data_IF_077759603683
#
_entry.id   IF_077759603683
#
_cell.length_a   1.000
_cell.length_b   1.000
_cell.length_c   1.000
_cell.angle_alpha   90.00
_cell.angle_beta   90.00
_cell.angle_gamma   90.00
#
_symmetry.space_group_name_H-M   'P 1'
#
loop_
_entity.id
_entity.type
_entity.pdbx_description
1 polymer ?
#
# COMPACT_ATOMS: atom_id res chain seq x y z
N UNK A 1 46.06 10.48 -1.73
CA UNK A 1 44.73 11.71 -2.02
C UNK A 1 44.12 10.97 -2.06
N UNK A 2 42.99 10.82 -0.88
CA UNK A 2 41.34 10.40 -0.86
C UNK A 2 40.41 11.59 -1.40
N UNK A 3 39.06 10.79 -1.96
CA UNK A 3 38.25 11.77 -2.22
C UNK A 3 36.98 11.41 -1.63
N UNK A 4 36.16 12.33 -1.08
CA UNK A 4 35.05 12.34 -1.01
C UNK A 4 34.39 12.09 -1.89
N UNK A 5 33.12 11.11 -1.63
CA UNK A 5 31.86 10.68 -3.21
C UNK A 5 30.74 11.16 -2.31
N UNK A 6 29.35 11.64 -2.51
CA UNK A 6 28.06 11.86 -2.60
C UNK A 6 27.65 11.78 -3.66
N UNK A 7 26.57 10.71 -3.57
CA UNK A 7 25.51 10.39 -4.87
C UNK A 7 24.17 11.28 -4.85
N UNK A 8 23.73 11.64 -5.46
CA UNK A 8 22.28 11.87 -5.22
C UNK A 8 21.54 10.77 -5.44
N UNK A 9 20.62 10.79 -4.66
CA UNK A 9 19.52 9.11 -5.59
C UNK A 9 18.50 9.45 -5.17
N UNK A 10 17.32 8.87 -5.77
CA UNK A 10 16.09 9.28 -6.16
C UNK A 10 15.66 7.43 -5.59
N UNK A 11 16.03 6.97 -4.70
CA UNK A 11 15.93 5.67 -3.83
C UNK A 11 15.96 5.59 -2.43
N UNK A 12 14.75 5.02 -1.80
CA UNK A 12 14.32 5.09 -0.80
C UNK A 12 14.42 4.05 -0.19
N UNK A 13 14.69 3.43 1.35
CA UNK A 13 14.54 2.67 1.91
C UNK A 13 13.14 2.18 2.07
N UNK A 14 13.18 0.59 1.44
CA UNK A 14 11.43 0.25 1.37
C UNK A 14 10.98 0.01 2.58
N UNK A 15 11.20 0.69 3.75
CA UNK A 15 10.56 0.14 4.93
C UNK A 15 11.14 1.57 6.11
N UNK A 16 9.91 2.13 6.12
CA UNK A 16 9.82 3.22 7.37
C UNK A 16 10.29 2.35 8.72
N UNK A 17 10.28 1.25 8.52
CA UNK A 17 10.87 0.84 10.30
C UNK A 17 11.68 0.04 9.59
N UNK A 18 13.27 0.47 10.02
CA UNK A 18 14.72 0.12 9.67
C UNK A 18 14.49 -1.47 10.02
N UNK A 19 14.31 -2.06 10.12
CA UNK A 19 14.25 -4.07 10.06
C UNK A 19 15.81 -4.14 9.41
N UNK A 20 16.28 -3.86 10.01
CA UNK A 20 18.14 -4.40 10.15
C UNK A 20 18.03 -5.88 9.87
N UNK A 21 18.27 -6.71 8.56
CA UNK A 21 18.10 -8.10 8.09
C UNK A 21 19.66 -8.12 9.74
N UNK A 22 19.60 -9.13 10.04
CA UNK A 22 20.54 -9.94 10.75
C UNK A 22 21.80 -9.65 9.68
N UNK A 23 21.86 -9.93 8.30
CA UNK A 23 22.91 -9.99 7.29
C UNK A 23 23.49 -9.16 6.75
N UNK A 24 22.84 -7.86 7.06
CA UNK A 24 23.36 -6.56 6.24
C UNK A 24 22.92 -6.08 5.45
N UNK A 25 21.66 -7.36 4.58
CA UNK A 25 21.38 -7.17 3.95
C UNK A 25 20.20 -5.90 3.78
N UNK A 26 20.12 -4.74 2.49
CA UNK A 26 19.08 -3.68 2.64
C UNK A 26 18.02 -3.86 1.55
N UNK A 27 16.85 -3.28 1.88
CA UNK A 27 15.70 -3.49 0.88
C UNK A 27 15.27 -1.82 0.59
N UNK A 28 15.55 -2.21 -0.75
CA UNK A 28 15.37 -0.45 -1.16
C UNK A 28 14.24 -0.32 -2.53
N UNK A 29 13.74 0.38 -2.36
CA UNK A 29 12.43 0.80 -3.32
C UNK A 29 13.14 2.12 -4.38
N UNK A 30 13.01 1.57 -5.61
CA UNK A 30 13.97 2.91 -6.88
C UNK A 30 12.26 3.39 -7.13
N UNK A 31 12.39 4.83 -7.32
CA UNK A 31 11.50 5.40 -7.17
C UNK A 31 11.78 6.51 -8.79
N UNK A 32 13.29 6.86 -8.88
CA UNK A 32 13.55 6.86 -10.17
C UNK A 32 15.22 6.34 -10.16
N UNK A 33 15.93 6.41 -11.40
CA UNK A 33 17.44 6.51 -11.72
C UNK A 33 18.16 7.23 -12.37
N UNK A 34 19.15 7.88 -12.11
CA UNK A 34 19.93 8.78 -13.20
C UNK A 34 20.50 8.13 -13.96
N UNK A 35 21.06 6.80 -13.84
CA UNK A 35 21.76 5.81 -14.80
C UNK A 35 23.26 6.17 -14.03
N UNK A 36 23.59 6.12 -12.74
CA UNK A 36 25.11 6.39 -11.87
C UNK A 36 25.54 4.29 -11.50
N UNK A 37 26.10 4.41 -11.62
CA UNK A 37 26.35 3.04 -11.12
C UNK A 37 27.06 2.67 -9.56
N UNK A 38 27.18 4.29 -8.57
CA UNK A 38 26.86 4.12 -7.38
C UNK A 38 25.80 4.96 -6.99
N UNK A 39 24.77 4.97 -5.69
CA UNK A 39 23.91 5.69 -5.32
C UNK A 39 24.53 5.76 -3.65
N UNK A 40 24.02 6.69 -2.97
CA UNK A 40 23.91 7.06 -1.75
C UNK A 40 22.76 6.85 -0.96
N UNK A 41 22.60 5.80 -0.34
CA UNK A 41 21.11 5.88 0.49
C UNK A 41 21.91 6.20 2.15
N UNK A 42 21.79 7.57 2.98
CA UNK A 42 22.14 7.83 3.52
C UNK A 42 23.03 6.95 4.71
N UNK A 43 24.45 7.32 4.09
CA UNK A 43 25.26 6.21 4.80
C UNK A 43 25.15 4.71 4.40
N UNK A 44 24.59 4.66 3.52
CA UNK A 44 24.73 3.57 2.68
C UNK A 44 25.13 3.61 1.38
N UNK A 45 26.17 2.71 0.36
CA UNK A 45 26.45 2.54 -0.58
C UNK A 45 25.70 1.52 -1.13
N UNK A 46 25.45 1.60 -2.57
CA UNK A 46 24.89 0.71 -3.61
C UNK A 46 25.53 0.82 -4.13
N UNK A 47 25.65 -0.22 -4.76
CA UNK A 47 26.94 -0.52 -6.21
C UNK A 47 25.73 -0.95 -7.34
N UNK A 48 25.80 -0.61 -9.08
CA UNK A 48 25.86 -1.90 -9.70
C UNK A 48 26.49 -2.98 -9.73
N UNK A 49 25.72 -4.04 -10.47
CA UNK A 49 26.20 -5.11 -10.81
C UNK A 49 27.75 -4.98 -11.33
N UNK A 50 27.23 -4.38 -12.67
CA UNK A 50 28.96 -4.05 -13.05
C UNK A 50 30.25 -3.61 -12.41
N UNK A 51 29.63 -2.43 -11.59
CA UNK A 51 30.77 -2.19 -10.78
C UNK A 51 30.95 -2.73 -9.12
N UNK A 52 30.17 -3.31 -8.91
CA UNK A 52 30.46 -4.51 -7.99
C UNK A 52 31.27 -5.86 -8.24
N UNK A 53 31.19 -6.01 -9.58
CA UNK A 53 32.15 -7.69 -10.28
C UNK A 53 33.17 -6.56 -10.62
N UNK A 54 33.73 -5.89 -11.07
CA UNK A 54 34.92 -5.21 -11.24
C UNK A 54 35.55 -4.43 -9.75
N UNK A 55 34.92 -4.52 -8.80
CA UNK A 55 35.23 -4.48 -7.44
C UNK A 55 35.98 -5.66 -6.46
N UNK A 56 35.16 -6.70 -7.23
CA UNK A 56 35.93 -8.07 -6.65
C UNK A 56 36.77 -8.49 -7.40
N UNK A 57 36.89 -7.63 -8.78
CA UNK A 57 38.03 -8.60 -9.29
C UNK A 57 39.21 -7.41 -9.45
N UNK A 58 38.80 -6.28 -8.67
CA UNK A 58 40.27 -5.44 -8.56
C UNK A 58 41.01 -5.72 -7.20
N UNK A 59 41.99 -5.41 -6.84
CA UNK A 59 43.19 -5.60 -5.72
C UNK A 59 42.99 -4.60 -4.20
N UNK A 60 41.54 -3.99 -4.26
CA UNK A 60 41.30 -2.71 -3.57
C UNK A 60 40.96 -3.12 -1.97
N UNK A 61 41.06 -2.82 -0.97
CA UNK A 61 41.24 -2.61 0.43
C UNK A 61 39.93 -1.93 0.92
N UNK A 62 39.29 -2.75 2.38
CA UNK A 62 39.09 -2.02 3.15
C UNK A 62 37.18 -1.55 2.65
N UNK A 63 36.84 -2.72 1.68
CA UNK A 63 35.27 -3.21 1.90
C UNK A 63 34.46 -4.48 1.89
N UNK A 64 33.57 -4.68 2.07
CA UNK A 64 33.19 -5.84 1.62
C UNK A 64 31.79 -5.65 0.76
N UNK A 65 30.95 -6.47 0.02
CA UNK A 65 29.70 -6.54 -0.71
C UNK A 65 28.69 -7.08 0.70
N UNK A 66 27.86 -6.75 0.08
CA UNK A 66 26.63 -7.20 0.75
C UNK A 66 25.30 -7.14 -0.20
N UNK A 67 24.08 -8.24 0.13
CA UNK A 67 23.01 -8.56 -0.81
C UNK A 67 22.80 -7.47 -0.57
N UNK A 68 21.95 -6.72 -1.75
CA UNK A 68 20.73 -5.54 -1.70
C UNK A 68 19.34 -6.24 -2.43
N UNK A 69 18.15 -6.36 -1.26
CA UNK A 69 16.95 -6.77 -2.37
C UNK A 69 16.37 -5.35 -2.94
N UNK A 70 15.73 -5.28 -4.11
CA UNK A 70 14.94 -3.97 -4.27
C UNK A 70 13.80 -4.66 -5.33
N UNK A 71 12.74 -3.78 -5.15
CA UNK A 71 11.61 -3.17 -5.43
C UNK A 71 11.42 -2.01 -6.32
N UNK A 72 11.12 -1.96 -7.68
CA UNK A 72 10.46 -0.63 -8.66
C UNK A 72 8.74 -0.02 -7.76
N UNK A 73 8.59 0.99 -7.49
CA UNK A 73 7.49 1.69 -7.43
C UNK A 73 6.92 1.15 -8.45
N UNK A 74 5.25 1.87 -7.63
CA UNK A 74 4.51 1.49 -8.56
C UNK A 74 4.12 2.53 -10.48
N UNK A 75 4.64 3.02 -9.88
CA UNK A 75 4.48 4.30 -10.84
C UNK A 75 6.13 4.38 -11.78
N UNK A 76 6.81 3.16 -11.33
CA UNK A 76 8.46 3.32 -12.46
C UNK A 76 7.73 2.84 -13.98
N UNK A 77 6.89 2.48 -14.20
CA UNK A 77 6.11 2.09 -15.77
C UNK A 77 5.79 3.30 -16.00
N UNK A 78 5.19 4.40 -15.51
CA UNK A 78 4.52 5.62 -16.05
C UNK A 78 5.74 6.58 -16.33
N UNK A 79 6.57 6.48 -15.47
CA UNK A 79 7.85 7.25 -15.46
C UNK A 79 8.77 7.42 -16.80
N UNK A 80 9.27 8.30 -17.16
CA UNK A 80 10.53 7.74 -18.28
C UNK A 80 11.69 7.56 -18.42
N UNK A 81 11.99 6.39 -18.20
CA UNK A 81 13.68 5.53 -17.73
C UNK A 81 14.46 6.26 -19.03
N UNK A 82 15.55 7.07 -18.95
CA UNK A 82 17.14 7.11 -20.09
C UNK A 82 17.74 5.78 -20.22
N UNK A 83 17.86 5.33 -18.79
CA UNK A 83 18.70 3.86 -18.60
C UNK A 83 17.48 3.03 -18.10
N UNK A 84 18.06 1.55 -18.14
CA UNK A 84 17.68 0.47 -17.91
C UNK A 84 18.14 0.01 -16.75
N UNK A 85 17.39 -0.03 -15.56
CA UNK A 85 17.91 -0.46 -14.39
C UNK A 85 18.55 -1.63 -14.31
N UNK A 86 19.33 -1.78 -13.84
CA UNK A 86 20.56 -3.23 -13.54
C UNK A 86 19.84 -4.16 -12.72
N UNK A 87 19.67 -5.30 -13.28
CA UNK A 87 19.37 -6.51 -12.82
C UNK A 87 19.52 -6.99 -11.28
N UNK A 88 20.87 -6.36 -11.05
CA UNK A 88 21.38 -6.68 -9.50
C UNK A 88 22.00 -5.14 -8.99
N UNK A 89 22.07 -5.04 -7.99
CA UNK A 89 22.48 -4.30 -6.69
C UNK A 89 23.28 -4.87 -5.47
N UNK A 90 24.30 -4.60 -5.50
CA UNK A 90 25.07 -4.88 -3.87
C UNK A 90 25.42 -3.45 -3.08
N UNK A 91 25.21 -3.75 -1.70
CA UNK A 91 25.88 -2.84 -0.99
C UNK A 91 26.94 -2.87 -1.13
N UNK A 92 28.08 -1.98 -1.16
CA UNK A 92 29.09 -1.31 -0.61
C UNK A 92 29.11 -1.14 0.75
N UNK A 93 29.97 -1.56 1.57
CA UNK A 93 30.12 -1.85 2.65
C UNK A 93 31.84 -1.24 3.34
N UNK A 94 31.86 -0.49 3.52
CA UNK A 94 33.21 0.27 3.79
C UNK A 94 33.70 -0.32 5.15
N UNK A 95 34.91 -0.75 5.31
CA UNK A 95 35.29 -1.12 6.85
C UNK A 95 37.02 -0.65 7.17
N UNK A 96 37.07 -0.14 5.87
CA UNK A 96 38.98 0.40 6.09
C UNK A 96 38.51 1.62 6.69
N UNK A 97 39.97 2.05 7.15
CA UNK A 97 40.73 2.99 8.12
C UNK A 97 41.74 3.65 6.95
N UNK A 98 41.52 5.51 6.94
CA UNK A 98 42.21 5.87 5.90
C UNK A 98 43.98 6.13 6.38
N UNK A 99 43.84 5.79 7.80
CA UNK A 99 45.23 6.12 8.47
C UNK A 99 45.83 3.98 8.03
N UNK A 100 45.30 3.35 7.83
CA UNK A 100 46.26 2.19 7.74
C UNK A 100 45.98 1.83 5.84
N UNK A 101 45.83 2.86 5.12
CA UNK A 101 46.50 3.00 4.11
C UNK A 101 44.81 2.34 3.07
N UNK A 102 44.10 1.65 3.23
CA UNK A 102 42.69 1.12 2.96
C UNK A 102 41.90 2.39 1.74
N UNK A 103 42.08 1.66 0.67
CA UNK A 103 41.32 2.41 -0.02
C UNK A 103 39.80 2.44 -0.31
N UNK A 104 38.95 1.77 0.74
CA UNK A 104 37.59 2.51 1.11
C UNK A 104 37.96 3.00 2.27
N UNK A 105 37.06 3.50 2.80
CA UNK A 105 37.04 4.17 4.11
C UNK A 105 35.91 5.13 4.59
N UNK A 106 35.45 5.43 5.66
CA UNK A 106 34.63 5.88 5.89
C UNK A 106 35.08 6.71 7.34
N UNK A 107 34.38 8.35 7.14
CA UNK A 107 35.23 8.89 8.38
C UNK A 107 33.73 9.63 8.96
N UNK A 108 33.84 9.92 10.36
CA UNK A 108 32.45 10.25 10.70
C UNK A 108 32.30 12.32 10.23
N UNK A 109 31.46 12.02 9.22
CA UNK A 109 31.05 13.36 8.78
C UNK A 109 31.36 13.61 7.17
N UNK A 110 32.37 12.67 6.96
CA UNK A 110 32.83 13.18 5.41
C UNK A 110 32.34 11.83 4.33
N UNK A 111 31.35 11.39 4.28
CA UNK A 111 30.80 9.97 3.48
C UNK A 111 31.81 9.01 3.07
N UNK A 112 31.30 8.41 1.92
CA UNK A 112 32.37 7.27 1.11
C UNK A 112 33.79 8.31 0.40
N UNK A 113 34.81 7.80 1.50
CA UNK A 113 36.10 8.09 1.11
C UNK A 113 36.59 6.59 -0.02
N UNK A 114 37.32 7.12 -0.72
CA UNK A 114 38.26 6.24 -1.60
C UNK A 114 39.40 6.95 -1.62
N UNK A 115 40.41 6.36 -1.83
CA UNK A 115 41.51 6.44 -2.37
C UNK A 115 41.67 6.38 -3.81
N UNK A 116 42.81 7.36 -4.18
CA UNK A 116 43.33 7.73 -5.85
C UNK A 116 42.73 6.24 -6.87
N UNK A 117 43.20 5.22 -6.26
CA UNK A 117 43.47 3.76 -7.67
C UNK A 117 41.81 3.44 -6.93
N UNK A 118 40.84 3.65 -5.91
CA UNK A 118 39.94 3.37 -5.84
C UNK A 118 38.91 4.57 -6.67
N UNK A 119 39.29 5.35 -6.61
CA UNK A 119 38.89 6.44 -7.43
C UNK A 119 38.71 6.38 -8.90
N UNK A 120 39.98 5.60 -9.24
CA UNK A 120 40.53 5.44 -10.64
C UNK A 120 39.49 4.68 -11.24
N UNK A 121 39.07 2.95 -10.76
CA UNK A 121 38.27 2.60 -10.95
C UNK A 121 37.22 3.07 -10.99
N UNK A 122 36.41 3.83 -10.09
CA UNK A 122 35.12 4.35 -9.64
C UNK A 122 34.66 5.44 -11.19
N UNK A 123 36.31 6.06 -11.55
CA UNK A 123 35.85 7.00 -12.58
C UNK A 123 35.73 5.90 -14.09
N UNK A 124 35.92 5.25 -14.06
CA UNK A 124 35.58 4.12 -15.51
C UNK A 124 33.80 3.50 -15.88
N UNK A 125 33.34 4.11 -14.17
CA UNK A 125 32.08 4.02 -14.54
C UNK A 125 31.29 4.81 -14.45
N UNK A 126 29.92 5.15 -14.24
CA UNK A 126 28.48 6.01 -14.31
C UNK A 126 28.72 6.56 -12.82
N UNK A 127 29.22 8.31 -12.93
CA UNK A 127 29.29 8.73 -11.87
C UNK A 127 28.99 10.16 -11.84
N UNK A 128 27.97 10.21 -12.77
CA UNK A 128 27.40 11.52 -13.36
C UNK A 128 27.06 12.71 -12.48
N UNK A 129 25.59 12.32 -11.27
CA UNK A 129 25.11 12.55 -10.30
C UNK A 129 25.98 12.70 -9.08
N UNK A 130 27.40 12.14 -9.07
CA UNK A 130 28.26 12.37 -7.87
C UNK A 130 29.04 13.09 -7.51
N UNK A 131 28.83 13.96 -6.63
CA UNK A 131 29.42 15.11 -5.84
C UNK A 131 31.10 14.62 -5.51
N UNK A 132 32.54 15.13 -6.36
CA UNK A 132 33.46 14.59 -5.49
C UNK A 132 34.34 15.52 -5.01
N UNK A 133 34.58 15.64 -3.97
CA UNK A 133 35.51 16.38 -2.98
C UNK A 133 36.85 15.99 -2.55
N UNK A 134 37.95 16.81 -2.84
CA UNK A 134 39.18 16.36 -2.81
C UNK A 134 39.40 16.51 -0.88
N UNK A 135 39.44 15.49 -0.02
CA UNK A 135 39.80 15.12 1.13
C UNK A 135 40.96 15.69 1.90
N UNK A 136 41.44 17.09 1.63
CA UNK A 136 42.56 18.07 2.13
C UNK A 136 42.74 18.34 3.64
N UNK A 137 41.66 17.79 4.52
CA UNK A 137 42.08 17.48 6.23
C UNK A 137 42.96 17.01 6.37
N UNK A 138 43.61 16.70 7.27
CA UNK A 138 44.82 16.10 7.86
C UNK A 138 43.35 14.81 8.38
N UNK A 139 44.22 13.58 8.21
CA UNK A 139 43.48 12.57 9.40
C UNK A 139 43.21 13.29 10.81
N UNK A 140 41.77 13.53 11.38
CA UNK A 140 41.18 14.00 12.63
C UNK A 140 42.14 13.23 13.81
N UNK A 141 42.62 14.14 14.61
CA UNK A 141 43.59 13.77 15.45
C UNK A 141 42.84 13.39 16.28
N UNK A 142 43.62 12.50 16.90
CA UNK A 142 43.36 11.30 18.39
C UNK A 142 41.35 11.27 18.44
N UNK A 143 41.28 9.80 19.00
CA UNK A 143 40.23 8.89 18.70
C UNK A 143 39.35 10.14 19.77
N UNK A 144 39.43 10.66 20.47
CA UNK A 144 38.70 11.62 21.33
C UNK A 144 37.89 12.67 19.79
N UNK A 145 38.51 13.35 18.67
CA UNK A 145 37.80 14.03 17.77
C UNK A 145 36.79 13.40 16.90
N UNK A 146 37.12 11.85 16.99
CA UNK A 146 36.47 11.30 16.04
C UNK A 146 35.36 10.69 16.37
N UNK A 147 35.43 10.69 18.25
CA UNK A 147 34.13 10.05 19.31
C UNK A 147 33.09 11.07 18.97
N UNK A 148 33.38 12.51 18.86
CA UNK A 148 33.05 13.58 19.20
C UNK A 148 32.20 13.84 17.78
N UNK A 149 32.48 13.84 16.92
CA UNK A 149 32.08 14.52 15.10
C UNK A 149 30.65 13.05 15.19
N UNK A 150 31.35 11.78 15.53
CA UNK A 150 30.14 11.21 15.25
C UNK A 150 29.06 10.91 16.29
N UNK A 151 29.34 11.29 17.51
CA UNK A 151 28.01 11.65 18.64
C UNK A 151 27.56 13.04 18.44
N UNK A 152 28.17 13.98 17.84
CA UNK A 152 27.34 15.15 16.87
C UNK A 152 26.58 14.58 15.44
N UNK A 153 27.28 13.76 14.87
CA UNK A 153 26.20 12.99 13.48
C UNK A 153 24.78 12.61 14.29
N UNK A 154 25.36 11.69 14.88
CA UNK A 154 24.35 10.88 15.83
C UNK A 154 23.18 11.74 16.14
N UNK A 155 23.04 13.20 16.89
CA UNK A 155 22.28 14.01 17.65
C UNK A 155 21.63 14.51 16.53
N UNK A 156 22.52 15.12 15.18
CA UNK A 156 22.18 14.97 14.04
C UNK A 156 20.26 14.65 13.41
N UNK A 157 21.12 13.62 13.36
CA UNK A 157 20.05 12.21 12.89
C UNK A 157 19.08 12.36 13.59
N UNK A 158 19.16 12.06 15.18
CA UNK A 158 18.22 12.09 16.14
C UNK A 158 16.61 13.43 15.95
N UNK A 159 17.84 14.28 15.83
CA UNK A 159 16.87 15.76 15.88
C UNK A 159 15.81 15.93 14.28
N UNK A 160 16.66 15.42 13.30
CA UNK A 160 15.63 15.47 12.25
C UNK A 160 14.77 14.17 12.23
N UNK A 161 14.99 12.93 12.52
CA UNK A 161 14.03 12.16 12.90
C UNK A 161 12.70 12.53 13.83
N UNK A 162 12.96 13.64 14.90
CA UNK A 162 12.33 14.34 15.75
C UNK A 162 11.14 15.02 15.08
N UNK A 163 11.79 15.88 14.02
CA UNK A 163 11.48 16.69 13.29
C UNK A 163 10.13 16.45 12.14
N UNK A 164 10.49 14.84 11.71
CA UNK A 164 9.80 14.23 10.88
C UNK A 164 8.41 13.42 11.54
N UNK A 165 8.98 13.21 12.73
CA UNK A 165 7.79 13.01 13.76
C UNK A 165 7.01 13.59 13.90
N UNK A 166 7.22 15.52 14.35
CA UNK A 166 6.67 15.98 15.13
C UNK A 166 5.64 16.45 13.18
N UNK A 167 6.32 16.62 11.73
CA UNK A 167 5.54 17.24 10.90
C UNK A 167 4.35 15.81 10.80
N UNK A 168 4.78 14.53 10.82
CA UNK A 168 3.41 13.75 10.96
C UNK A 168 2.50 13.59 11.66
N UNK A 169 3.00 14.37 13.02
CA UNK A 169 1.63 14.31 13.92
C UNK A 169 0.81 15.43 13.38
N UNK A 170 1.35 16.45 13.15
CA UNK A 170 0.32 17.46 12.69
C UNK A 170 -0.27 17.02 11.43
N UNK A 171 0.41 16.56 10.32
CA UNK A 171 -0.44 16.17 9.37
C UNK A 171 -1.83 15.11 9.73
N UNK A 172 -1.24 14.11 10.47
CA UNK A 172 -2.25 13.51 11.27
C UNK A 172 -3.56 13.93 11.74
N UNK A 173 -2.94 15.00 12.70
CA UNK A 173 -4.14 15.87 13.53
C UNK A 173 -4.94 16.53 12.54
N UNK A 174 -4.64 17.27 10.87
CA UNK A 174 -5.13 17.88 10.21
C UNK A 174 -5.81 17.07 9.37
N UNK A 175 -5.60 15.69 9.06
CA UNK A 175 -6.54 15.01 8.43
C UNK A 175 -7.54 14.60 9.29
N UNK A 176 -7.82 14.66 10.48
CA UNK A 176 -8.38 13.97 11.29
C UNK A 176 -9.50 15.33 11.39
N UNK A 177 -9.00 16.53 12.12
CA UNK A 177 -9.93 17.91 11.38
C UNK A 177 -10.57 17.66 10.27
N UNK A 178 -9.92 17.43 9.26
CA UNK A 178 -10.97 17.64 7.85
C UNK A 178 -11.95 16.03 7.43
N UNK A 179 -11.58 15.23 8.60
CA UNK A 179 -12.40 14.24 8.46
C UNK A 179 -13.56 14.08 9.25
N UNK A 180 -13.75 14.86 10.63
CA UNK A 180 -14.59 15.35 11.55
C UNK A 180 -15.54 16.28 10.58
N UNK A 181 -15.00 17.39 10.24
CA UNK A 181 -15.55 18.57 9.52
C UNK A 181 -16.29 18.00 7.92
N UNK A 182 -15.83 17.37 7.51
CA UNK A 182 -16.67 16.25 6.94
C UNK A 182 -17.59 15.56 7.10
N UNK A 183 -17.75 14.78 8.44
CA UNK A 183 -18.40 14.62 8.85
C UNK A 183 -19.96 15.24 9.30
N UNK A 184 -19.63 16.37 9.94
CA UNK A 184 -20.56 17.25 10.50
C UNK A 184 -21.17 17.99 9.36
N UNK A 185 -20.35 18.56 7.96
CA UNK A 185 -21.22 19.11 6.71
C UNK A 185 -22.43 17.96 6.09
N UNK A 186 -22.25 16.15 6.70
CA UNK A 186 -22.89 14.93 6.21
C UNK A 186 -24.16 15.37 7.27
N UNK A 187 -23.94 15.54 8.29
CA UNK A 187 -25.07 15.15 9.62
C UNK A 187 -25.62 16.85 9.08
N UNK A 188 -25.53 17.68 8.98
CA UNK A 188 -26.27 18.81 8.52
C UNK A 188 -26.84 19.04 7.18
N UNK A 189 -26.13 17.58 6.29
CA UNK A 189 -27.05 17.89 4.78
C UNK A 189 -28.08 17.01 5.12
N UNK A 190 -28.04 15.79 5.96
CA UNK A 190 -28.92 14.59 6.29
C UNK A 190 -30.17 15.73 7.33
N UNK A 191 -30.17 16.57 8.02
CA UNK A 191 -30.83 17.15 8.82
C UNK A 191 -31.75 17.98 7.70
N UNK A 192 -31.08 18.57 7.03
CA UNK A 192 -31.63 19.39 5.82
C UNK A 192 -32.49 18.82 5.04
N UNK A 193 -32.03 17.49 4.47
CA UNK A 193 -32.87 16.82 3.78
C UNK A 193 -34.04 16.49 4.30
N UNK A 194 -34.12 16.03 5.45
CA UNK A 194 -35.38 15.48 6.54
C UNK A 194 -36.14 16.98 6.84
N UNK A 195 -35.61 17.96 6.81
CA UNK A 195 -36.63 19.08 6.91
C UNK A 195 -37.34 19.42 5.41
N UNK A 196 -36.30 19.18 4.23
CA UNK A 196 -36.79 19.26 3.33
C UNK A 196 -38.74 18.73 2.98
N UNK A 197 -37.91 16.86 3.52
CA UNK A 197 -38.65 15.97 2.75
C UNK A 197 -40.34 16.32 3.90
N UNK A 198 -39.70 16.62 5.21
CA UNK A 198 -40.95 17.07 5.79
C UNK A 198 -42.34 18.09 5.40
N UNK A 199 -41.68 18.91 4.69
CA UNK A 199 -42.01 20.90 4.04
C UNK A 199 -42.65 19.99 3.32
N UNK A 200 -42.41 18.77 2.73
CA UNK A 200 -42.87 18.52 1.01
C UNK A 200 -43.86 17.44 0.86
N UNK A 201 -43.94 16.57 2.93
CA UNK A 201 -44.96 15.47 2.55
C UNK A 201 -45.85 15.46 3.72
N UNK A 202 -45.49 16.65 5.35
CA UNK A 202 -46.63 15.96 5.84
C UNK A 202 -45.25 15.40 7.94
N UNK A 203 -46.47 15.57 8.70
CA UNK A 203 -45.43 14.53 9.88
C UNK A 203 -44.29 13.90 10.02
N UNK A 204 -43.72 13.03 10.45
CA UNK A 204 -42.81 12.19 10.32
C UNK A 204 -43.73 10.51 10.60
N UNK A 205 -43.83 10.00 9.79
CA UNK A 205 -44.39 8.46 10.11
C UNK A 205 -43.43 7.96 10.60
N UNK A 206 -43.96 7.06 12.06
CA UNK A 206 -43.08 6.00 12.58
C UNK A 206 -42.61 5.16 11.20
N UNK A 207 -41.44 4.62 11.31
CA UNK A 207 -41.00 3.40 10.39
C UNK A 207 -41.89 2.62 11.15
N UNK A 208 -42.78 2.01 10.35
CA UNK A 208 -43.94 0.73 10.30
C UNK A 208 -43.48 0.66 8.50
N UNK A 209 -42.44 -0.27 8.09
CA UNK A 209 -42.43 -0.39 6.66
C UNK A 209 -42.86 -1.50 5.77
N UNK A 210 -43.96 -1.81 5.40
CA UNK A 210 -44.53 -2.62 5.09
C UNK A 210 -43.97 -3.47 3.94
N UNK A 211 -43.95 -4.91 4.50
CA UNK A 211 -43.19 -5.58 4.10
C UNK A 211 -44.37 -6.06 2.77
N UNK A 212 -45.34 -5.70 3.02
CA UNK A 212 -46.77 -6.46 1.69
C UNK A 212 -46.38 -5.71 0.54
N UNK A 213 -46.47 -4.43 0.45
CA UNK A 213 -45.90 -3.41 -0.99
C UNK A 213 -44.83 -4.13 -1.59
N UNK A 214 -43.56 -4.86 -0.82
CA UNK A 214 -42.37 -5.20 -1.68
C UNK A 214 -43.50 -6.83 -2.30
N UNK A 215 -43.85 -7.79 -1.29
CA UNK A 215 -44.59 -8.78 -1.60
C UNK A 215 -45.37 -8.95 -2.91
N UNK A 216 -46.15 -7.29 -2.74
CA UNK A 216 -46.89 -6.98 -4.01
C UNK A 216 -46.22 -6.37 -5.38
N UNK A 217 -45.47 -6.23 -5.06
CA UNK A 217 -44.47 -6.06 -6.62
C UNK A 217 -43.52 -7.03 -7.27
N UNK A 218 -43.27 -8.06 -6.03
CA UNK A 218 -42.73 -9.67 -6.79
C UNK A 218 -43.63 -10.70 -7.23
N UNK A 219 -45.42 -10.12 -6.73
CA UNK A 219 -45.89 -11.39 -7.10
C UNK A 219 -45.77 -12.21 -6.36
N UNK A 220 -45.68 -12.99 -6.10
CA UNK A 220 -45.22 -14.02 -5.39
C UNK A 220 -45.00 -14.32 -3.31
N UNK A 221 -45.21 -15.32 -2.75
CA UNK A 221 -44.72 -15.43 -1.52
C UNK A 221 -43.56 -15.29 -2.05
N UNK A 222 -42.51 -14.12 -0.61
CA UNK A 222 -40.96 -14.55 -0.32
C UNK A 222 -41.20 -16.04 0.38
N UNK A 223 -40.69 -17.22 0.25
CA UNK A 223 -40.45 -18.61 0.74
C UNK A 223 -38.54 -18.61 1.54
N UNK A 224 -37.85 -17.58 1.51
CA UNK A 224 -36.78 -17.58 2.34
C UNK A 224 -36.69 -16.79 3.44
N UNK A 225 -36.94 -17.14 4.50
CA UNK A 225 -36.62 -16.15 6.24
C UNK A 225 -35.56 -15.39 5.81
N UNK A 226 -34.48 -15.62 5.30
CA UNK A 226 -33.52 -14.97 4.98
C UNK A 226 -33.20 -13.93 3.82
N UNK A 227 -34.24 -13.82 3.20
CA UNK A 227 -34.44 -12.41 2.39
C UNK A 227 -35.61 -11.30 3.11
N UNK A 228 -36.23 -11.93 4.05
CA UNK A 228 -37.14 -11.53 4.40
C UNK A 228 -36.29 -10.92 5.95
N UNK A 229 -35.38 -11.59 5.96
CA UNK A 229 -34.20 -10.96 7.75
C UNK A 229 -33.64 -9.40 6.73
N UNK A 230 -32.81 -9.71 5.29
CA UNK A 230 -32.47 -8.67 4.89
C UNK A 230 -33.22 -7.50 4.56
N UNK A 231 -34.67 -7.66 4.23
CA UNK A 231 -35.70 -6.40 3.67
C UNK A 231 -36.00 -5.85 5.44
N UNK A 232 -35.91 -6.70 6.30
CA UNK A 232 -36.57 -5.88 7.64
C UNK A 232 -34.78 -4.81 8.04
N UNK A 233 -34.11 -5.27 7.90
CA UNK A 233 -32.91 -4.51 8.55
C UNK A 233 -32.79 -3.15 7.87
N UNK A 234 -33.54 -3.09 6.77
CA UNK A 234 -33.67 -1.64 5.23
C UNK A 234 -34.32 -0.77 5.98
N UNK A 235 -34.09 -0.04 7.34
CA UNK A 235 -34.76 1.06 7.45
C UNK A 235 -34.87 2.32 6.89
N UNK A 236 -34.77 2.32 5.72
CA UNK A 236 -34.31 3.39 4.76
C UNK A 236 -35.34 3.62 3.56
N UNK A 237 -36.06 4.44 2.88
CA UNK A 237 -36.70 4.13 1.79
C UNK A 237 -36.15 3.39 0.29
N UNK A 238 -36.33 2.32 -0.22
CA UNK A 238 -35.78 1.37 -1.02
C UNK A 238 -36.81 2.22 -2.35
N UNK A 239 -35.91 2.87 -2.93
CA UNK A 239 -36.15 3.13 -5.17
C UNK A 239 -36.15 1.19 -4.80
N UNK A 240 -37.78 0.84 -5.37
CA UNK A 240 -37.36 -0.38 -6.13
C UNK A 240 -37.22 -0.71 -7.32
N UNK A 241 -36.40 -1.15 -8.12
CA UNK A 241 -36.50 -1.31 -9.47
C UNK A 241 -36.88 -2.65 -9.90
N UNK A 242 -37.70 -3.25 -10.45
CA UNK A 242 -38.28 -4.23 -10.61
C UNK A 242 -37.98 -4.95 -12.21
N UNK A 243 -37.29 -4.77 -12.97
CA UNK A 243 -36.93 -5.16 -14.22
C UNK A 243 -37.13 -6.68 -14.45
N UNK A 244 -38.34 -6.99 -15.43
CA UNK A 244 -38.89 -8.40 -15.56
C UNK A 244 -37.68 -8.81 -16.96
N UNK A 245 -36.95 -8.86 -16.64
CA UNK A 245 -36.17 -9.33 -18.41
C UNK A 245 -36.08 -10.77 -18.01
N UNK A 246 -36.34 -12.21 -18.74
CA UNK A 246 -36.32 -13.07 -18.81
C UNK A 246 -36.45 -13.78 -17.72
N UNK A 247 -37.63 -14.48 -17.04
CA UNK A 247 -37.90 -15.50 -16.10
C UNK A 247 -36.85 -14.89 -15.09
N UNK A 248 -36.29 -14.04 -15.03
CA UNK A 248 -35.65 -13.40 -13.79
C UNK A 248 -35.79 -12.08 -13.22
N UNK A 249 -36.11 -11.98 -11.41
CA UNK A 249 -36.58 -11.14 -10.86
C UNK A 249 -35.28 -9.93 -10.34
N UNK A 250 -35.23 -8.94 -10.92
CA UNK A 250 -34.10 -7.88 -10.57
C UNK A 250 -34.36 -7.33 -9.79
N UNK A 251 -34.35 -7.30 -8.28
CA UNK A 251 -34.53 -6.27 -7.13
C UNK A 251 -33.17 -5.34 -7.11
N UNK A 252 -33.37 -4.04 -7.55
CA UNK A 252 -32.07 -3.09 -7.53
C UNK A 252 -32.67 -1.94 -6.26
N UNK A 253 -31.70 -1.95 -5.18
CA UNK A 253 -32.01 -0.61 -3.87
C UNK A 253 -30.95 0.34 -4.03
N UNK A 254 -31.66 1.54 -4.30
CA UNK A 254 -30.55 2.73 -4.42
C UNK A 254 -30.68 3.14 -3.02
N UNK A 255 -29.95 2.44 -1.99
CA UNK A 255 -29.89 2.94 -0.27
C UNK A 255 -28.94 4.56 -0.85
N UNK A 256 -28.44 4.72 -1.50
CA UNK A 256 -27.71 5.45 -1.86
C UNK A 256 -27.34 5.86 -3.36
N UNK A 257 -27.35 6.90 -3.44
CA UNK A 257 -26.17 7.25 -5.35
C UNK A 257 -25.30 6.57 -5.38
N UNK A 258 -24.44 6.18 -4.01
CA UNK A 258 -22.89 5.69 -3.96
C UNK A 258 -22.74 4.47 -3.56
N UNK A 259 -24.32 3.73 -2.90
CA UNK A 259 -23.74 2.35 -2.86
C UNK A 259 -25.55 1.62 -2.72
N UNK A 260 -25.55 0.55 -3.62
CA UNK A 260 -26.27 -0.69 -3.61
C UNK A 260 -26.05 -2.00 -3.44
N UNK A 261 -27.29 -2.61 -3.34
CA UNK A 261 -27.09 -3.98 -3.57
C UNK A 261 -28.32 -4.69 -4.86
N UNK A 262 -27.79 -5.25 -5.51
CA UNK A 262 -28.44 -6.20 -6.46
C UNK A 262 -28.54 -7.28 -5.90
N UNK A 263 -30.23 -7.60 -5.59
CA UNK A 263 -30.59 -9.17 -5.23
C UNK A 263 -30.92 -9.91 -6.52
N UNK A 264 -30.99 -10.48 -6.95
CA UNK A 264 -31.19 -11.35 -8.46
C UNK A 264 -32.08 -12.62 -7.50
N UNK A 265 -33.59 -12.54 -8.15
CA UNK A 265 -34.32 -13.94 -7.52
C UNK A 265 -34.73 -14.36 -9.11
N UNK A 266 -34.62 -15.93 -8.88
CA UNK A 266 -35.25 -16.64 -10.09
C UNK A 266 -36.15 -17.58 -9.25
N UNK A 267 -37.59 -17.43 -9.55
CA UNK A 267 -39.13 -18.37 -9.55
C UNK A 267 -38.96 -17.27 -7.90
N UNK A 268 -38.90 -16.83 -7.64
CA UNK A 268 -39.31 -16.48 -5.75
C UNK A 268 -38.00 -16.67 -5.23
N UNK A 269 -36.63 -17.56 -5.20
CA UNK A 269 -35.79 -18.15 -4.34
C UNK A 269 -34.84 -16.97 -5.30
N UNK A 270 -33.81 -16.45 -3.96
CA UNK A 270 -32.38 -15.25 -4.13
C UNK A 270 -31.41 -16.45 -5.26
N UNK A 271 -30.83 -15.80 -6.27
CA UNK A 271 -30.31 -16.58 -7.61
C UNK A 271 -29.02 -15.71 -6.80
N UNK A 272 -28.60 -14.79 -6.65
CA UNK A 272 -27.73 -13.67 -6.49
C UNK A 272 -27.57 -12.58 -5.54
N UNK A 273 -26.69 -12.36 -4.43
CA UNK A 273 -26.85 -10.84 -3.94
C UNK A 273 -25.31 -10.42 -4.64
N UNK A 274 -24.79 -9.19 -5.26
CA UNK A 274 -24.35 -8.55 -5.50
C UNK A 274 -24.18 -6.85 -4.31
N UNK A 275 -23.08 -6.42 -3.92
CA UNK A 275 -22.91 -5.85 -3.09
C UNK A 275 -22.17 -4.95 -4.03
N UNK A 276 -22.40 -3.42 -4.54
CA UNK A 276 -20.65 -2.64 -5.19
C UNK A 276 -20.84 -1.76 -4.36
N UNK A 277 -19.36 -1.38 -3.84
CA UNK A 277 -18.72 -0.02 -2.83
C UNK A 277 -19.06 0.74 -4.54
N UNK A 278 -19.39 2.30 -4.21
CA UNK A 278 -19.14 3.02 -4.66
C UNK A 278 -18.85 4.31 -3.76
N UNK A 279 -17.32 4.73 -3.71
CA UNK A 279 -16.55 4.92 -2.55
C UNK A 279 -17.19 5.61 -1.89
N UNK A 280 -17.12 6.00 -0.79
CA UNK A 280 -16.67 6.56 0.23
C UNK A 280 -17.55 6.33 2.10
N UNK A 281 -17.34 6.07 2.99
CA UNK A 281 -17.96 5.41 4.01
C UNK A 281 -18.89 5.92 4.50
N UNK A 282 -20.01 5.32 5.30
CA UNK A 282 -20.71 5.21 6.66
C UNK A 282 -21.92 4.73 6.02
N UNK A 283 -22.40 3.35 6.02
CA UNK A 283 -23.84 3.24 6.38
C UNK A 283 -23.70 1.57 6.75
N UNK A 284 -25.23 1.37 7.96
CA UNK A 284 -24.81 -0.02 8.89
C UNK A 284 -25.40 -1.23 8.25
N UNK A 285 -25.27 -1.49 7.14
CA UNK A 285 -25.08 -2.98 6.64
C UNK A 285 -23.89 -3.70 7.27
N UNK A 286 -23.51 -5.22 7.71
CA UNK A 286 -22.73 -5.84 8.41
C UNK A 286 -22.14 -5.50 7.02
N UNK A 287 -20.67 -4.86 6.92
CA UNK A 287 -19.84 -4.34 5.44
C UNK A 287 -19.13 -5.90 5.01
N UNK A 288 -18.57 -5.77 4.50
CA UNK A 288 -18.16 -6.94 3.78
C UNK A 288 -16.75 -7.51 4.71
N UNK A 289 -16.43 -6.07 5.79
CA UNK A 289 -15.65 -6.68 7.01
C UNK A 289 -16.00 -7.42 8.08
N UNK A 290 -17.07 -7.01 7.85
CA UNK A 290 -18.06 -7.82 9.06
C UNK A 290 -18.14 -9.71 8.52
N UNK A 291 -18.02 -10.23 7.31
CA UNK A 291 -18.59 -11.26 6.72
C UNK A 291 -17.30 -12.37 7.67
N UNK A 292 -16.24 -11.68 7.77
CA UNK A 292 -15.23 -12.64 8.86
C UNK A 292 -14.52 -12.13 10.04
N UNK A 293 -14.75 -12.55 11.28
CA UNK A 293 -14.65 -11.29 12.55
C UNK A 293 -13.49 -11.91 12.66
N UNK A 294 -12.79 -10.06 13.37
CA UNK A 294 -11.50 -9.52 13.00
C UNK A 294 -10.73 -9.47 11.55
N UNK A 295 -11.32 -9.37 10.62
CA UNK A 295 -10.98 -9.36 9.25
C UNK A 295 -10.95 -7.95 8.54
N UNK A 296 -10.24 -6.98 8.26
CA UNK A 296 -10.17 -5.81 7.76
C UNK A 296 -9.86 -5.95 6.23
N UNK A 297 -10.97 -6.20 5.71
CA UNK A 297 -11.23 -6.51 3.78
C UNK A 297 -10.82 -4.85 3.51
N UNK A 298 -10.65 -3.58 4.20
CA UNK A 298 -10.66 -2.89 3.62
C UNK A 298 -9.14 -2.13 3.38
N UNK A 299 -8.54 -2.96 4.00
CA UNK A 299 -7.07 -2.52 3.70
C UNK A 299 -5.73 -3.94 4.05
N UNK A 300 -7.10 -5.13 3.19
CA UNK A 300 -6.48 -6.59 3.26
C UNK A 300 -5.80 -6.42 1.86
N UNK A 301 -4.72 -6.78 1.86
CA UNK A 301 -3.92 -7.60 0.46
C UNK A 301 -4.16 -8.90 0.39
N UNK A 302 -3.52 -8.99 -0.85
CA UNK A 302 -4.27 -10.51 -1.66
C UNK A 302 -3.75 -11.56 -0.25
N UNK A 303 -2.61 -11.35 -0.07
CA UNK A 303 -1.89 -12.25 0.92
C UNK A 303 -2.68 -12.24 2.28
N UNK A 304 -2.94 -10.62 3.16
CA UNK A 304 -3.94 -11.11 4.46
C UNK A 304 -5.30 -11.71 3.87
N UNK A 305 -5.39 -11.90 3.01
CA UNK A 305 -6.09 -12.47 2.54
C UNK A 305 -6.32 -14.48 3.03
N UNK A 306 -4.91 -14.53 1.80
CA UNK A 306 -4.67 -16.00 1.69
C UNK A 306 -4.09 -16.85 3.32
N UNK A 307 -3.19 -15.56 3.94
CA UNK A 307 -3.19 -16.22 5.59
C UNK A 307 -3.93 -16.52 6.24
N UNK A 308 -5.30 -15.34 6.27
CA UNK A 308 -6.87 -15.30 7.22
C UNK A 308 -7.51 -17.02 6.84
N UNK A 309 -7.35 -17.06 5.62
CA UNK A 309 -8.93 -17.77 4.90
C UNK A 309 -7.94 -19.50 4.29
N UNK A 310 -6.72 -19.44 4.45
CA UNK A 310 -5.47 -20.18 3.64
C UNK A 310 -5.74 -20.36 2.07
N UNK A 311 -5.38 -21.08 1.77
CA UNK A 311 -5.02 -20.94 -0.05
C UNK A 311 -6.35 -21.11 -0.61
N UNK A 312 -6.42 -20.42 -1.83
CA UNK A 312 -8.03 -20.35 -2.61
C UNK A 312 -7.90 -21.68 -3.29
N UNK A 313 -9.02 -21.82 -3.44
CA UNK A 313 -9.49 -23.08 -4.62
C UNK A 313 -9.23 -22.73 -6.35
N UNK A 314 -9.06 -21.24 -6.31
CA UNK A 314 -8.60 -20.94 -7.45
C UNK A 314 -8.36 -19.18 -7.51
N UNK A 315 -6.80 -18.70 -8.09
CA UNK A 315 -6.47 -17.45 -8.20
C UNK A 315 -6.46 -17.18 -9.74
N UNK A 316 -6.16 -15.66 -9.92
CA UNK A 316 -6.04 -15.35 -11.15
C UNK A 316 -5.51 -14.01 -10.75
N UNK A 317 -4.03 -13.34 -11.62
CA UNK A 317 -3.37 -12.66 -11.10
C UNK A 317 -3.19 -11.34 -12.53
N UNK A 318 -3.25 -10.59 -12.60
CA UNK A 318 -3.53 -9.32 -13.61
C UNK A 318 -3.96 -7.60 -13.05
N UNK A 319 -4.19 -6.90 -13.80
CA UNK A 319 -4.63 -5.33 -13.39
C UNK A 319 -5.38 -5.83 -12.42
N UNK A 320 -6.35 -6.74 -12.55
CA UNK A 320 -7.32 -6.73 -11.44
C UNK A 320 -6.90 -8.61 -11.20
N UNK A 321 -6.81 -8.57 -9.72
CA UNK A 321 -6.44 -9.98 -8.97
C UNK A 321 -8.08 -10.31 -8.98
N UNK A 322 -8.03 -11.73 -8.53
CA UNK A 322 -9.09 -12.72 -7.84
C UNK A 322 -8.41 -14.06 -7.38
N UNK A 323 -9.68 -14.02 -6.34
CA UNK A 323 -9.17 -14.98 -5.36
C UNK A 323 -10.74 -15.71 -4.99
N UNK A 324 -10.90 -16.98 -5.36
CA UNK A 324 -11.85 -18.33 -5.15
C UNK A 324 -11.84 -18.93 -3.97
N UNK A 325 -12.62 -19.19 -2.93
CA UNK A 325 -12.81 -20.33 -2.00
C UNK A 325 -14.18 -20.64 -1.97
N UNK A 326 -13.77 -21.82 -1.86
CA UNK A 326 -15.01 -23.03 -1.55
C UNK A 326 -15.34 -23.24 0.00
N UNK A 327 -16.39 -22.32 0.57
CA UNK A 327 -17.05 -22.48 1.67
C UNK A 327 -18.14 -23.31 2.11
N UNK A 328 -18.03 -24.82 2.19
CA UNK A 328 -18.95 -25.35 2.24
C UNK A 328 -19.83 -25.35 0.38
N UNK A 329 -21.08 -25.23 1.02
CA UNK A 329 -21.85 -25.47 -0.29
C UNK A 329 -21.68 -23.35 -1.20
N UNK A 330 -21.00 -23.03 -0.38
CA UNK A 330 -21.50 -21.51 -1.22
C UNK A 330 -19.39 -21.06 -1.66
N UNK A 331 -19.73 -20.41 -2.83
CA UNK A 331 -18.54 -20.28 -3.44
C UNK A 331 -17.81 -18.58 -2.98
N UNK A 332 -17.05 -17.98 -2.70
CA UNK A 332 -16.76 -16.74 -2.44
C UNK A 332 -15.27 -16.51 -3.01
N UNK A 333 -15.89 -15.28 -4.10
CA UNK A 333 -15.17 -14.49 -5.00
C UNK A 333 -14.56 -13.47 -4.41
N UNK A 334 -13.29 -13.52 -4.26
CA UNK A 334 -12.64 -12.01 -4.01
C UNK A 334 -12.16 -10.88 -5.19
N UNK A 335 -12.63 -10.00 -5.46
CA UNK A 335 -11.78 -9.11 -6.46
C UNK A 335 -10.79 -8.40 -5.90
N UNK A 336 -10.32 -8.27 -6.53
CA UNK A 336 -8.94 -7.34 -6.30
C UNK A 336 -8.41 -5.86 -7.49
N UNK A 337 -8.45 -5.02 -6.55
CA UNK A 337 -8.00 -3.77 -7.62
C UNK A 337 -6.78 -2.73 -7.10
N UNK A 338 -5.79 -2.91 -7.87
CA UNK A 338 -4.18 -2.33 -6.85
C UNK A 338 -3.85 -3.19 -5.50
N UNK A 339 -4.04 -3.94 -5.13
CA UNK A 339 -3.87 -5.46 -4.31
C UNK A 339 -4.71 -4.80 -2.94
N UNK A 340 -5.76 -3.99 -3.32
CA UNK A 340 -7.00 -4.04 -2.24
C UNK A 340 -8.35 -4.26 -2.79
N UNK A 341 -9.14 -4.95 -1.70
CA UNK A 341 -9.96 -5.91 -1.68
C UNK A 341 -11.43 -5.09 -2.61
N UNK A 342 -11.81 -5.03 -4.01
CA UNK A 342 -12.89 -4.41 -4.81
C UNK A 342 -14.02 -4.84 -4.72
N UNK A 343 -14.06 -5.67 -4.49
CA UNK A 343 -15.73 -6.45 -4.85
C UNK A 343 -15.55 -8.14 -3.77
N UNK A 344 -16.86 -8.17 -3.18
CA UNK A 344 -16.98 -9.59 -2.75
C UNK A 344 -18.16 -9.99 -2.97
N UNK A 345 -18.21 -11.12 -3.69
CA UNK A 345 -19.07 -11.83 -4.26
C UNK A 345 -19.55 -13.16 -3.77
N UNK A 346 -20.83 -13.83 -3.19
CA UNK A 346 -21.13 -14.95 -2.23
C UNK A 346 -22.21 -15.27 -3.49
N UNK A 347 -21.38 -16.59 -4.01
CA UNK A 347 -22.20 -17.71 -5.21
C UNK A 347 -22.65 -18.74 -4.45
N UNK A 348 -24.07 -19.08 -4.27
CA UNK A 348 -24.71 -20.78 -3.73
C UNK A 348 -24.91 -21.45 -5.05
N UNK A 349 -24.34 -22.70 -4.84
CA UNK A 349 -24.85 -23.78 -5.59
C UNK A 349 -25.50 -24.46 -5.63
N UNK A 350 -26.19 -24.22 -7.29
CA UNK A 350 -27.70 -25.09 -7.21
C UNK A 350 -27.36 -26.83 -6.85
N UNK A 351 -28.24 -27.26 -5.80
CA UNK A 351 -28.33 -28.45 -5.98
C UNK A 351 -29.14 -28.94 -7.18
N UNK A 352 -28.15 -30.05 -8.23
CA UNK A 352 -29.08 -30.95 -8.59
C UNK A 352 -29.99 -31.68 -7.85
N UNK A 353 -31.52 -31.73 -8.09
CA UNK A 353 -32.35 -32.73 -7.42
C UNK A 353 -31.93 -33.91 -8.14
N UNK A 354 -31.03 -34.59 -7.41
CA UNK A 354 -30.63 -35.93 -7.92
C UNK A 354 -32.28 -36.88 -7.99
#
# INVERSE_FOLDING_TARGET
MYTNIEGEASAVPASRRGARSTDGAIDVEFQGWLGDDLLDLVDRWIVSARLADALRASDLTGYHLAPVQFTKHPDWALMKHEFELPERWERLVPTGERRDGDDFATEPATGLMASGRALELLRSFRLEQAELSAVTAPVHGSDAEAAAAEAERLARVRALDAENQKAATIERAERQRAADEHAARREARIAEALVRHRVAHGEPVEPTGDLDVIRAGIGKPLEDERVAAVLALASLPLEIEVTRETKRERLETHASPDEGFEARFKNGRLERVVLFPRGRRGAPYPRSRDLIHGFDFSAATPWDVVEALGEPGYSKWGARGTLEYVIGRDTLHLGFLRDLVDAIVVLRKKQRRV
#
